data_IF_268151877723
#
_entry.id   IF_268151877723
#
_cell.length_a   1.000
_cell.length_b   1.000
_cell.length_c   1.000
_cell.angle_alpha   90.00
_cell.angle_beta   90.00
_cell.angle_gamma   90.00
#
_symmetry.space_group_name_H-M   'P 1'
#
loop_
_entity.id
_entity.type
_entity.pdbx_description
1 polymer ?
#
# COMPACT_ATOMS: atom_id res chain seq x y z
N UNK A 1 -11.43 6.16 2.77
CA UNK A 1 -10.63 6.51 3.63
C UNK A 1 -9.21 6.64 3.20
N UNK A 2 -8.93 8.31 3.29
CA UNK A 2 -7.84 8.80 3.41
C UNK A 2 -6.62 9.41 4.36
N UNK A 3 -6.59 9.10 4.97
CA UNK A 3 -5.60 9.21 6.57
C UNK A 3 -4.28 8.72 6.16
N UNK A 4 -3.36 9.27 6.45
CA UNK A 4 -1.92 8.84 6.76
C UNK A 4 -1.86 8.25 8.15
N UNK A 5 -2.48 8.25 9.45
CA UNK A 5 -2.21 7.63 10.42
C UNK A 5 -3.05 6.01 9.74
N UNK A 6 -4.32 5.75 8.79
CA UNK A 6 -4.70 4.35 8.75
C UNK A 6 -4.37 3.99 7.36
N UNK A 7 -3.78 4.44 5.93
CA UNK A 7 -3.30 4.12 5.17
C UNK A 7 -2.99 2.66 4.79
N UNK A 8 -2.41 2.36 6.18
CA UNK A 8 -1.53 1.20 5.92
C UNK A 8 -2.89 -0.32 6.52
N UNK A 9 -4.24 -0.04 6.62
CA UNK A 9 -5.27 -0.97 6.49
C UNK A 9 -5.60 -1.48 5.05
N UNK A 10 -5.32 -0.66 3.80
CA UNK A 10 -5.37 -1.12 2.81
C UNK A 10 -4.06 -2.01 1.93
N UNK A 11 -3.20 -1.39 2.77
CA UNK A 11 -1.64 -2.43 2.30
C UNK A 11 -1.72 -3.65 2.83
N UNK A 12 -2.90 -4.07 2.66
CA UNK A 12 -2.74 -5.53 2.74
C UNK A 12 -1.56 -6.23 1.95
N UNK A 13 -0.51 -7.05 2.28
CA UNK A 13 0.01 -7.53 2.25
C UNK A 13 -0.20 -7.77 0.56
N UNK A 14 0.49 -7.31 -0.35
CA UNK A 14 0.31 -7.29 -2.07
C UNK A 14 0.55 -8.72 -2.41
N UNK A 15 -0.34 -9.69 -2.07
CA UNK A 15 -0.01 -11.03 -1.89
C UNK A 15 -0.88 -11.47 -3.66
N UNK A 16 -0.59 -9.97 -4.66
CA UNK A 16 -1.14 -10.32 -6.07
C UNK A 16 -0.24 -11.02 -6.72
N UNK A 17 1.19 -10.91 -6.45
CA UNK A 17 2.18 -12.15 -6.84
C UNK A 17 2.65 -12.93 -6.78
N UNK A 18 1.37 -13.53 -5.86
CA UNK A 18 0.85 -15.14 -5.32
C UNK A 18 -0.44 -15.40 -5.45
N UNK A 19 -1.20 -14.76 -6.18
CA UNK A 19 -2.67 -15.21 -6.63
C UNK A 19 -4.02 -15.04 -5.66
N UNK A 20 -3.74 -14.13 -4.40
CA UNK A 20 -4.48 -13.99 -4.08
C UNK A 20 -5.31 -12.56 -3.98
N UNK A 21 -6.29 -12.49 -3.93
CA UNK A 21 -7.50 -11.27 -3.82
C UNK A 21 -7.18 -10.49 -2.30
N UNK A 22 -7.19 -9.91 -2.04
CA UNK A 22 -7.91 -8.70 -0.97
C UNK A 22 -9.21 -8.56 -1.34
N UNK A 23 -9.85 -8.60 -0.20
CA UNK A 23 -11.27 -8.26 -0.04
C UNK A 23 -11.42 -6.55 0.71
N UNK A 24 -12.50 -6.02 -0.32
CA UNK A 24 -12.64 -4.45 0.76
C UNK A 24 -13.44 -4.63 1.88
N UNK A 25 -13.32 -3.55 2.56
CA UNK A 25 -13.95 -3.11 3.48
C UNK A 25 -15.34 -3.37 3.07
N UNK A 26 -16.26 -3.83 4.48
CA UNK A 26 -18.11 -3.44 4.24
C UNK A 26 -17.79 -2.36 5.48
N UNK A 27 -18.33 -1.46 4.99
CA UNK A 27 -18.63 -0.38 6.01
C UNK A 27 -19.61 -0.98 7.38
N UNK A 28 -19.78 -0.81 8.56
CA UNK A 28 -20.54 -0.76 9.30
C UNK A 28 -21.68 -0.02 9.38
N UNK A 29 -22.84 -0.69 9.71
CA UNK A 29 -23.83 -0.06 10.55
C UNK A 29 -23.91 0.27 11.88
N UNK A 30 -23.86 1.24 11.77
CA UNK A 30 -23.77 1.85 13.55
C UNK A 30 -25.17 1.73 14.61
N UNK A 31 -25.09 0.65 15.13
CA UNK A 31 -26.31 1.37 15.80
C UNK A 31 -26.33 0.08 17.42
N UNK A 32 -25.34 1.04 18.41
CA UNK A 32 -24.73 0.29 19.34
C UNK A 32 -25.67 1.42 20.85
N UNK A 33 -25.95 0.66 21.39
CA UNK A 33 -26.45 0.74 22.92
C UNK A 33 -25.45 0.92 23.55
N UNK A 34 -24.95 2.59 24.45
CA UNK A 34 -23.79 2.45 25.07
C UNK A 34 -23.50 1.72 26.24
N UNK A 35 -24.55 1.18 27.16
CA UNK A 35 -24.89 0.67 28.19
C UNK A 35 -24.79 -0.94 28.69
N UNK A 36 -24.25 -1.51 27.34
CA UNK A 36 -23.80 -2.94 27.65
C UNK A 36 -22.30 -2.95 27.81
N UNK A 37 -22.04 -3.88 29.15
CA UNK A 37 -21.16 -4.31 29.39
C UNK A 37 -20.58 -5.49 28.64
N UNK A 38 -19.55 -4.96 27.86
CA UNK A 38 -18.32 -5.33 26.75
C UNK A 38 -17.77 -6.29 27.38
N UNK A 39 -18.23 -7.84 27.63
CA UNK A 39 -17.52 -8.96 27.39
C UNK A 39 -16.70 -9.11 26.18
N UNK A 40 -15.67 -8.89 27.08
CA UNK A 40 -14.55 -9.53 25.25
C UNK A 40 -14.70 -10.51 24.89
N UNK A 41 -14.90 -11.26 23.56
CA UNK A 41 -15.10 -11.92 23.52
C UNK A 41 -13.76 -12.85 23.32
N UNK A 42 -13.93 -14.37 23.70
CA UNK A 42 -12.92 -15.51 23.59
C UNK A 42 -12.29 -14.87 22.41
N UNK A 43 -10.87 -15.26 22.74
CA UNK A 43 -9.66 -15.31 21.80
C UNK A 43 -10.11 -16.29 20.83
N UNK A 44 -10.62 -15.91 19.88
CA UNK A 44 -10.81 -17.38 18.05
C UNK A 44 -10.26 -16.25 17.32
N UNK A 45 -9.25 -17.30 16.27
CA UNK A 45 -9.18 -17.11 15.17
C UNK A 45 -9.73 -18.33 14.19
N UNK A 46 -10.22 -17.67 13.02
CA UNK A 46 -11.45 -18.61 12.18
C UNK A 46 -10.47 -18.33 10.95
N UNK A 47 -10.82 -19.34 9.79
CA UNK A 47 -10.38 -19.66 8.29
C UNK A 47 -10.68 -18.41 7.57
N UNK A 48 -12.10 -17.99 7.64
CA UNK A 48 -12.31 -16.75 6.58
C UNK A 48 -12.26 -15.65 7.68
N UNK A 49 -11.66 -15.15 8.85
CA UNK A 49 -11.57 -14.13 10.09
C UNK A 49 -10.83 -13.60 9.64
N UNK A 50 -11.07 -11.72 10.17
CA UNK A 50 -9.92 -11.05 9.87
C UNK A 50 -10.27 -10.86 11.59
N UNK A 51 -9.37 -9.45 11.75
CA UNK A 51 -9.50 -9.06 12.95
C UNK A 51 -10.88 -8.11 13.56
N UNK A 52 -11.84 -7.78 12.47
CA UNK A 52 -13.35 -6.76 13.25
C UNK A 52 -14.25 -7.60 13.17
N UNK A 53 -14.22 -9.64 12.52
CA UNK A 53 -15.56 -10.21 12.68
C UNK A 53 -14.60 -11.21 13.22
N UNK A 54 -15.05 -11.44 14.54
CA UNK A 54 -15.12 -12.54 15.98
C UNK A 54 -15.42 -13.61 15.77
N UNK A 55 -16.61 -13.65 14.46
CA UNK A 55 -17.08 -14.71 14.57
C UNK A 55 -16.93 -15.86 12.91
N UNK A 56 -16.61 -16.77 12.66
CA UNK A 56 -16.00 -17.10 11.22
C UNK A 56 -17.25 -18.39 11.36
N UNK A 57 -17.71 -18.68 10.31
CA UNK A 57 -18.66 -19.64 10.07
C UNK A 57 -17.78 -21.24 10.06
N UNK A 58 -17.25 -21.17 11.22
CA UNK A 58 -16.50 -22.67 11.48
C UNK A 58 -15.81 -22.98 12.79
N UNK A 59 -15.01 -23.87 13.03
CA UNK A 59 -14.28 -24.52 14.14
C UNK A 59 -12.93 -23.37 14.28
N UNK A 60 -12.97 -22.82 15.21
CA UNK A 60 -11.67 -21.80 15.81
C UNK A 60 -10.75 -22.71 15.54
N UNK A 61 -9.97 -22.24 14.52
CA UNK A 61 -7.90 -22.74 14.93
C UNK A 61 -7.65 -22.78 16.16
N UNK A 62 -6.39 -24.06 16.24
CA UNK A 62 -5.89 -24.28 17.21
C UNK A 62 -4.87 -23.29 17.76
N UNK A 63 -4.64 -22.69 18.62
CA UNK A 63 -3.34 -22.05 18.98
C UNK A 63 -2.30 -22.91 19.45
N UNK A 64 -1.21 -22.71 18.76
CA UNK A 64 -0.13 -22.79 19.18
C UNK A 64 0.91 -21.16 19.41
N UNK A 65 1.80 -21.23 20.37
CA UNK A 65 2.24 -20.29 21.04
C UNK A 65 3.85 -20.75 20.41
N UNK A 66 3.99 -19.69 20.08
CA UNK A 66 5.98 -19.69 19.33
C UNK A 66 6.27 -18.79 20.25
N UNK A 67 5.58 -17.71 20.33
CA UNK A 67 6.39 -16.38 20.90
C UNK A 67 8.14 -16.21 20.63
N UNK A 68 8.26 -16.21 19.16
CA UNK A 68 9.67 -16.12 18.48
C UNK A 68 9.78 -14.62 18.16
N UNK A 69 10.84 -14.14 18.84
CA UNK A 69 11.08 -13.09 18.74
C UNK A 69 12.61 -12.51 17.80
N UNK A 70 12.62 -11.87 16.80
CA UNK A 70 13.85 -11.35 16.35
C UNK A 70 13.92 -9.95 15.76
N UNK A 71 15.01 -9.67 15.19
CA UNK A 71 15.55 -8.39 14.67
C UNK A 71 15.58 -8.68 13.10
N UNK A 72 14.66 -7.86 12.42
CA UNK A 72 14.98 -7.84 10.86
C UNK A 72 14.36 -6.21 10.12
N UNK A 73 14.82 -6.06 9.30
CA UNK A 73 14.94 -4.41 8.52
C UNK A 73 15.01 -3.62 9.18
N UNK A 74 15.50 -3.79 10.56
CA UNK A 74 15.73 -2.47 11.80
C UNK A 74 14.80 -2.32 12.81
N UNK A 75 13.59 -3.22 12.77
CA UNK A 75 12.64 -3.46 13.66
C UNK A 75 12.86 -4.90 14.48
N UNK A 76 12.13 -5.05 15.45
CA UNK A 76 12.10 -5.93 16.37
C UNK A 76 10.46 -6.54 16.19
N UNK A 77 10.57 -7.68 15.83
CA UNK A 77 9.40 -8.57 14.97
C UNK A 77 9.28 -9.86 16.44
N UNK A 78 7.83 -9.95 16.50
CA UNK A 78 7.12 -10.79 17.28
C UNK A 78 6.21 -11.70 16.66
N UNK A 79 6.44 -13.26 16.88
CA UNK A 79 5.44 -14.05 16.42
C UNK A 79 4.79 -14.67 17.25
N UNK A 80 3.96 -14.22 17.55
CA UNK A 80 3.36 -14.71 18.61
C UNK A 80 2.76 -15.96 18.64
N UNK A 81 2.43 -16.39 17.91
CA UNK A 81 1.35 -17.56 17.76
C UNK A 81 0.91 -17.86 16.41
N UNK A 82 0.75 -19.47 16.04
CA UNK A 82 0.11 -19.86 14.97
C UNK A 82 -1.19 -20.24 15.15
N UNK A 83 -2.64 -20.64 13.94
CA UNK A 83 -3.33 -20.79 14.59
C UNK A 83 -3.71 -22.25 13.22
N UNK A 84 -3.78 -23.30 13.70
CA UNK A 84 -4.14 -24.09 12.76
C UNK A 84 -5.50 -24.11 12.45
N UNK A 85 -5.90 -24.17 10.99
CA UNK A 85 -7.86 -24.12 10.96
C UNK A 85 -7.41 -25.02 10.05
N UNK A 86 -8.98 -25.53 9.52
CA UNK A 86 -9.54 -26.76 9.17
C UNK A 86 -8.47 -26.89 7.47
N UNK A 87 -8.52 -25.13 6.84
CA UNK A 87 -7.71 -25.47 5.35
C UNK A 87 -6.43 -24.27 5.34
N UNK A 88 -6.18 -23.52 6.17
CA UNK A 88 -5.41 -22.88 6.94
C UNK A 88 -4.12 -22.86 8.04
N UNK A 89 -3.27 -22.81 7.35
CA UNK A 89 -2.20 -22.21 8.92
C UNK A 89 -2.29 -20.68 8.74
N UNK A 90 -2.96 -20.25 9.67
CA UNK A 90 -3.02 -18.94 9.86
C UNK A 90 -1.83 -18.29 11.32
N UNK A 91 -0.66 -17.03 11.07
CA UNK A 91 0.17 -16.60 11.78
C UNK A 91 -0.27 -15.13 11.89
N UNK A 92 -0.16 -14.79 12.79
CA UNK A 92 0.10 -13.27 13.76
C UNK A 92 1.57 -13.06 13.85
N UNK A 93 1.49 -12.15 12.71
CA UNK A 93 3.20 -10.92 12.97
C UNK A 93 3.08 -9.85 14.39
N UNK A 94 3.53 -9.18 14.73
CA UNK A 94 4.11 -7.79 15.32
C UNK A 94 5.03 -7.16 15.22
N UNK A 95 5.10 -6.50 14.44
CA UNK A 95 6.30 -5.47 14.42
C UNK A 95 6.26 -3.62 15.38
N UNK A 96 6.91 -3.69 15.87
CA UNK A 96 7.48 -3.42 17.81
C UNK A 96 8.29 -1.60 16.93
N UNK A 97 7.93 -0.64 17.33
CA UNK A 97 8.22 0.33 17.11
C UNK A 97 8.04 1.93 18.31
N UNK A 98 9.50 1.92 18.53
CA UNK A 98 9.46 2.67 19.52
C UNK A 98 8.25 4.77 19.63
N UNK A 99 7.40 4.62 20.62
CA UNK A 99 6.50 5.76 20.92
C UNK A 99 7.54 6.76 20.54
N UNK A 100 8.50 7.44 20.49
CA UNK A 100 10.07 8.07 20.10
C UNK A 100 10.05 8.63 18.72
N UNK A 101 10.16 7.72 18.08
CA UNK A 101 10.30 7.59 16.60
C UNK A 101 9.13 7.97 15.79
N UNK A 102 8.05 7.28 16.81
CA UNK A 102 6.76 7.88 15.91
C UNK A 102 6.14 9.26 16.38
N UNK A 103 6.41 9.73 17.61
CA UNK A 103 6.78 11.48 17.50
C UNK A 103 7.91 12.24 16.43
N UNK A 104 8.83 11.26 16.12
CA UNK A 104 9.85 12.18 15.37
C UNK A 104 9.43 12.20 14.14
N UNK A 105 8.18 11.04 13.58
CA UNK A 105 7.85 11.17 12.08
C UNK A 105 6.55 12.02 12.45
N UNK A 106 5.91 12.21 12.98
CA UNK A 106 4.40 12.98 13.09
C UNK A 106 5.03 14.23 13.18
N UNK A 107 6.14 14.70 14.03
CA UNK A 107 6.68 16.41 14.28
C UNK A 107 7.45 16.39 12.72
N UNK A 108 8.26 16.15 11.98
CA UNK A 108 8.94 16.13 10.75
C UNK A 108 7.64 16.16 9.62
N UNK A 109 6.23 15.64 9.87
CA UNK A 109 5.12 16.09 8.90
C UNK A 109 3.83 17.08 9.32
N UNK A 110 4.17 17.66 10.99
CA UNK A 110 3.23 17.75 11.18
C UNK A 110 2.21 17.36 11.50
N UNK A 111 2.14 16.02 11.63
CA UNK A 111 0.88 15.15 11.77
C UNK A 111 0.29 15.10 12.93
N UNK A 112 -1.00 15.89 12.53
CA UNK A 112 -2.34 15.45 13.73
C UNK A 112 -3.46 14.84 13.81
N UNK A 113 -4.60 13.97 14.07
CA UNK A 113 -5.73 13.52 13.99
C UNK A 113 -6.75 14.48 13.03
N UNK A 114 -6.13 15.51 12.72
CA UNK A 114 -6.80 16.42 12.64
C UNK A 114 -6.69 17.12 10.85
N UNK A 115 -5.44 16.78 10.75
CA UNK A 115 -4.55 16.75 9.58
C UNK A 115 -3.73 16.14 8.68
N UNK A 116 -3.98 14.85 9.22
CA UNK A 116 -3.34 13.38 8.38
C UNK A 116 -4.44 12.93 7.16
N UNK A 117 -4.82 14.00 6.71
CA UNK A 117 -5.37 13.14 5.30
C UNK A 117 -4.55 13.61 4.11
N UNK A 118 -4.29 12.25 3.27
CA UNK A 118 -3.43 12.85 2.06
C UNK A 118 -3.58 13.32 0.80
N UNK A 119 -4.88 13.87 0.83
CA UNK A 119 -5.12 15.11 0.03
C UNK A 119 -4.42 16.56 0.65
N UNK A 120 -3.83 16.40 1.84
CA UNK A 120 -2.98 17.49 2.36
C UNK A 120 -1.91 17.38 1.77
N UNK A 121 -1.11 16.25 1.05
CA UNK A 121 0.46 16.58 0.77
C UNK A 121 0.35 16.23 -0.95
N UNK A 122 1.76 16.55 -1.50
CA UNK A 122 1.75 15.50 -3.04
C UNK A 122 1.91 14.41 -3.50
N UNK A 123 1.76 14.06 -4.20
CA UNK A 123 1.93 12.47 -4.77
C UNK A 123 3.42 12.00 -4.14
N UNK A 124 4.93 12.69 -4.23
CA UNK A 124 5.68 12.80 -4.01
C UNK A 124 6.02 12.84 -2.23
N UNK A 125 5.27 13.71 -1.35
CA UNK A 125 5.33 13.95 -0.26
C UNK A 125 4.99 12.52 0.30
N UNK A 126 3.66 12.17 -0.16
CA UNK A 126 2.98 10.62 0.35
C UNK A 126 3.53 10.01 0.39
N UNK A 127 4.38 9.56 -1.04
CA UNK A 127 5.98 8.34 -1.37
C UNK A 127 6.72 9.01 -0.37
N UNK A 128 7.81 9.84 0.22
CA UNK A 128 8.32 10.01 1.24
C UNK A 128 7.48 10.18 2.26
N UNK A 129 6.55 10.13 2.87
CA UNK A 129 5.92 9.52 4.09
C UNK A 129 6.14 8.61 4.43
N UNK A 130 5.34 7.92 3.23
CA UNK A 130 5.44 6.07 3.27
C UNK A 130 6.89 5.78 3.62
N UNK A 131 8.02 6.35 3.26
CA UNK A 131 9.02 5.92 3.45
C UNK A 131 9.49 6.63 4.48
N UNK A 132 9.16 7.27 5.35
CA UNK A 132 9.49 8.02 6.70
C UNK A 132 8.68 7.12 7.90
N UNK A 133 7.65 6.92 7.40
CA UNK A 133 6.40 6.28 8.66
C UNK A 133 7.02 4.77 9.16
N UNK A 134 7.49 4.91 10.98
CA UNK A 134 8.13 3.92 11.57
C UNK A 134 7.36 3.04 11.67
N UNK A 135 5.74 2.40 11.49
CA UNK A 135 5.13 1.74 11.54
C UNK A 135 4.50 1.19 9.95
N UNK A 136 5.67 2.01 8.64
CA UNK A 136 5.39 1.27 7.65
C UNK A 136 6.60 0.38 7.12
N UNK A 137 6.12 -0.97 6.82
CA UNK A 137 6.79 -1.95 6.17
C UNK A 137 6.73 -3.05 5.43
N UNK A 138 5.94 -2.74 3.78
CA UNK A 138 5.77 -4.16 3.38
C UNK A 138 6.82 -5.16 3.00
N UNK A 139 6.15 -6.34 3.73
CA UNK A 139 6.87 -7.31 3.23
C UNK A 139 6.21 -8.72 2.54
N UNK A 140 6.49 -9.69 2.47
CA UNK A 140 6.50 -10.99 1.98
C UNK A 140 6.79 -11.89 2.54
N UNK A 141 5.82 -12.79 3.29
CA UNK A 141 6.25 -13.31 4.26
C UNK A 141 6.16 -14.68 3.92
N UNK A 142 7.03 -15.85 3.38
CA UNK A 142 7.58 -17.11 2.89
C UNK A 142 7.27 -18.01 3.97
N UNK A 143 6.16 -18.65 4.33
CA UNK A 143 6.08 -20.06 4.87
C UNK A 143 6.68 -21.27 4.78
N UNK A 144 7.18 -21.83 5.25
CA UNK A 144 7.84 -23.07 4.85
C UNK A 144 7.84 -24.45 6.39
N UNK A 145 6.72 -24.95 5.80
CA UNK A 145 6.12 -26.12 6.50
C UNK A 145 6.70 -27.51 5.73
N UNK A 146 7.30 -28.42 7.70
CA UNK A 146 7.91 -29.21 6.66
C UNK A 146 8.65 -29.55 5.65
N UNK A 147 9.31 -28.24 5.06
CA UNK A 147 10.60 -28.56 4.15
C UNK A 147 9.38 -28.02 2.54
N UNK A 148 8.34 -27.30 2.68
CA UNK A 148 7.82 -27.50 1.63
C UNK A 148 6.93 -25.63 2.08
N UNK A 149 7.45 -25.10 0.83
CA UNK A 149 6.78 -23.55 0.70
C UNK A 149 5.26 -23.58 0.68
N UNK A 150 4.51 -22.88 1.87
CA UNK A 150 3.27 -22.62 1.76
C UNK A 150 2.57 -21.52 0.54
N UNK A 151 1.74 -21.59 0.06
CA UNK A 151 0.95 -20.70 -0.46
C UNK A 151 0.21 -19.37 -0.06
N UNK A 152 0.81 -18.12 0.51
CA UNK A 152 -0.41 -17.13 0.85
C UNK A 152 -1.40 -16.87 0.13
N UNK A 153 -2.40 -16.86 1.43
CA UNK A 153 -4.00 -16.99 0.45
C UNK A 153 -4.39 -15.42 0.85
N UNK A 154 -4.44 -14.83 2.20
CA UNK A 154 -5.31 -13.74 2.30
C UNK A 154 -4.76 -13.32 3.51
N UNK A 155 -4.40 -11.62 3.94
CA UNK A 155 -3.72 -10.93 4.91
C UNK A 155 -4.81 -9.93 5.41
N UNK A 156 -4.46 -9.76 6.33
CA UNK A 156 -5.40 -8.49 7.40
C UNK A 156 -4.03 -7.47 8.49
N UNK A 157 -4.43 -6.31 8.33
CA UNK A 157 -3.59 -5.67 9.56
C UNK A 157 -4.62 -4.39 10.18
N UNK A 158 -4.09 -4.63 11.38
CA UNK A 158 -4.39 -3.25 12.32
C UNK A 158 -3.10 -2.76 12.81
N UNK A 159 -3.28 -1.81 13.47
CA UNK A 159 -2.27 -0.82 13.91
C UNK A 159 -2.89 -0.01 15.25
N UNK A 160 -1.54 -0.20 16.21
CA UNK A 160 -1.52 0.59 17.71
C UNK A 160 -0.73 1.58 17.43
N UNK A 161 -1.10 2.28 17.46
CA UNK A 161 -0.21 3.96 17.81
C UNK A 161 -0.60 4.47 19.28
N UNK A 162 0.60 4.43 19.97
CA UNK A 162 0.53 4.74 21.63
C UNK A 162 0.66 6.54 21.59
N UNK A 163 0.86 7.85 20.79
CA UNK A 163 1.39 8.72 20.24
C UNK A 163 -0.14 9.52 19.83
N UNK A 164 -1.45 8.52 19.68
CA UNK A 164 -2.86 8.90 19.56
C UNK A 164 -3.41 8.67 20.48
N UNK A 165 -4.74 9.78 20.49
CA UNK A 165 -5.76 9.75 21.79
C UNK A 165 -6.55 8.35 21.40
N UNK A 166 -7.33 7.50 22.68
CA UNK A 166 -7.42 6.48 22.34
C UNK A 166 -9.20 6.38 21.66
N UNK A 167 -9.43 7.63 21.66
CA UNK A 167 -10.94 8.03 21.18
C UNK A 167 -11.10 8.53 19.48
N UNK A 168 -9.48 8.45 18.86
CA UNK A 168 -9.45 9.26 17.63
C UNK A 168 -8.74 8.30 16.85
N UNK A 169 -8.26 7.06 17.32
CA UNK A 169 -7.21 6.47 16.07
C UNK A 169 -6.98 4.85 16.24
N UNK A 170 -6.98 4.54 18.14
CA UNK A 170 -6.75 2.77 18.20
C UNK A 170 -7.86 1.66 18.03
N UNK A 171 -8.16 1.24 16.93
CA UNK A 171 -8.95 0.18 17.00
C UNK A 171 -9.43 -0.63 18.07
N UNK A 172 -10.27 -0.89 18.15
CA UNK A 172 -10.42 -2.02 19.49
C UNK A 172 -10.03 -2.87 19.59
N UNK A 173 -10.30 -3.59 17.96
CA UNK A 173 -9.31 -4.90 17.64
C UNK A 173 -7.73 -4.90 17.93
N UNK A 174 -7.30 -3.44 17.74
CA UNK A 174 -5.64 -3.72 18.27
C UNK A 174 -5.51 -3.63 19.44
N UNK A 175 -5.97 -3.11 19.85
CA UNK A 175 -6.19 -3.16 21.77
C UNK A 175 -6.43 -4.70 22.07
N UNK A 176 -7.10 -5.95 21.99
CA UNK A 176 -7.81 -6.92 21.60
C UNK A 176 -6.45 -7.36 21.58
N UNK A 177 -5.73 -7.19 20.27
CA UNK A 177 -4.42 -8.17 20.04
C UNK A 177 -3.80 -7.79 21.46
N UNK A 178 -3.02 -6.62 21.59
CA UNK A 178 -2.02 -6.23 22.66
C UNK A 178 -2.37 -6.99 23.70
N UNK A 179 -3.83 -7.00 24.35
CA UNK A 179 -4.30 -7.99 25.50
C UNK A 179 -4.13 -9.47 25.36
N UNK A 180 -4.37 -9.80 24.35
CA UNK A 180 -4.21 -11.08 24.07
C UNK A 180 -2.92 -11.85 23.71
N UNK A 181 -1.55 -11.06 23.55
CA UNK A 181 -0.83 -11.32 23.18
C UNK A 181 0.60 -10.43 24.10
N UNK A 182 0.04 -9.91 25.62
CA UNK A 182 0.68 -9.05 26.10
C UNK A 182 1.75 -7.78 25.89
N UNK A 183 0.93 -7.20 24.64
CA UNK A 183 2.19 -6.52 24.40
C UNK A 183 1.89 -5.16 24.94
N UNK A 184 3.02 -4.66 25.11
CA UNK A 184 3.51 -3.22 26.19
C UNK A 184 2.48 -1.93 24.88
N UNK A 185 2.18 -1.60 25.72
CA UNK A 185 1.62 -0.40 25.17
C UNK A 185 1.71 0.86 24.78
N UNK A 186 3.22 1.04 25.46
CA UNK A 186 4.22 2.25 24.93
C UNK A 186 4.98 2.28 24.58
N UNK A 187 4.91 1.04 23.65
CA UNK A 187 5.33 1.04 21.53
C UNK A 187 3.78 1.11 20.88
N UNK A 188 4.48 1.35 19.38
CA UNK A 188 3.47 1.31 18.32
C UNK A 188 3.55 -0.19 17.91
N UNK A 189 2.59 -0.43 17.63
CA UNK A 189 2.99 -2.14 16.63
C UNK A 189 1.70 -1.96 15.51
N UNK A 190 2.39 -2.15 14.50
CA UNK A 190 1.89 -2.57 13.15
C UNK A 190 1.76 -4.04 13.43
N UNK A 191 0.69 -5.01 13.19
CA UNK A 191 -0.14 -6.24 13.81
C UNK A 191 -0.46 -6.63 12.50
N UNK A 192 -0.61 -7.99 11.75
CA UNK A 192 -0.75 -8.34 10.20
C UNK A 192 -1.13 -9.60 10.92
N UNK A 193 -1.97 -10.09 9.91
CA UNK A 193 -2.27 -11.84 9.94
C UNK A 193 -2.46 -12.37 8.67
N UNK A 194 -1.76 -13.63 8.62
CA UNK A 194 -1.48 -14.01 6.98
C UNK A 194 -1.61 -15.48 7.47
N UNK A 195 -2.89 -15.49 6.26
CA UNK A 195 -3.36 -17.39 5.99
C UNK A 195 -2.56 -17.67 4.88
N UNK A 196 -2.16 -19.07 5.51
CA UNK A 196 -1.30 -19.85 4.26
C UNK A 196 -2.00 -21.40 4.68
N UNK A 197 -2.39 -21.41 2.98
CA UNK A 197 -2.76 -23.07 2.36
C UNK A 197 -2.33 -24.00 2.94
N UNK A 198 -3.06 -25.44 3.19
CA UNK A 198 -2.26 -26.39 3.35
C UNK A 198 -1.82 -26.96 2.11
N UNK A 199 -0.91 -27.56 1.80
CA UNK A 199 -0.21 -28.08 0.52
C UNK A 199 -1.21 -29.19 0.10
N UNK A 200 -1.95 -29.70 0.76
CA UNK A 200 -2.61 -30.67 1.13
C UNK A 200 -4.02 -30.50 1.19
N UNK A 201 -5.04 -31.47 0.82
CA UNK A 201 -6.76 -31.39 1.47
C UNK A 201 -6.67 -31.86 2.44
N UNK A 202 -5.61 -32.04 3.46
CA UNK A 202 -5.71 -32.58 5.15
C UNK A 202 -4.91 -32.03 5.99
N UNK A 203 -5.05 -31.37 7.15
CA UNK A 203 -3.93 -31.09 8.00
C UNK A 203 -2.89 -31.70 8.13
N UNK A 204 -2.09 -31.27 7.88
CA UNK A 204 -0.68 -32.32 8.05
C UNK A 204 -0.09 -31.79 9.27
N UNK A 205 0.96 -32.78 10.04
CA UNK A 205 1.62 -32.69 11.41
C UNK A 205 2.38 -31.53 11.77
N UNK A 206 2.67 -30.10 11.95
CA UNK A 206 3.62 -29.68 12.38
C UNK A 206 4.25 -29.93 12.91
N UNK A 207 5.65 -30.48 12.20
CA UNK A 207 7.15 -30.73 12.53
C UNK A 207 8.01 -30.05 12.62
N UNK A 208 7.87 -28.90 11.35
CA UNK A 208 9.00 -28.09 11.29
C UNK A 208 8.46 -26.95 10.69
N UNK A 209 8.57 -25.77 11.44
CA UNK A 209 8.22 -24.68 10.63
C UNK A 209 8.93 -23.12 10.42
N UNK A 210 9.33 -22.53 9.33
CA UNK A 210 10.62 -21.57 8.89
C UNK A 210 9.75 -20.53 8.21
N UNK A 211 10.18 -19.26 8.87
CA UNK A 211 9.55 -17.99 8.10
C UNK A 211 10.63 -17.68 7.77
N UNK A 212 10.55 -16.98 5.91
CA UNK A 212 11.21 -15.78 5.82
C UNK A 212 11.00 -14.75 5.50
N UNK A 213 11.34 -14.08 5.71
CA UNK A 213 10.92 -12.18 5.82
C UNK A 213 11.76 -11.59 4.46
N UNK A 214 10.92 -11.38 3.66
CA UNK A 214 11.18 -10.77 2.45
C UNK A 214 10.52 -9.43 2.47
N UNK A 215 11.59 -7.73 1.94
CA UNK A 215 10.68 -6.68 1.46
C UNK A 215 10.14 -6.91 0.30
N UNK A 216 8.85 -6.17 0.34
CA UNK A 216 8.23 -6.20 -0.98
C UNK A 216 8.82 -4.53 -1.29
N UNK A 217 9.34 -4.47 -3.03
CA UNK A 217 10.13 -3.13 -3.24
C UNK A 217 8.88 -2.23 -2.84
N UNK A 218 8.95 -1.16 -2.18
CA UNK A 218 8.61 0.11 -2.42
C UNK A 218 9.11 1.54 -2.99
N UNK A 219 8.28 2.32 -3.64
CA UNK A 219 8.73 3.52 -4.18
C UNK A 219 9.42 5.01 -3.77
N UNK A 220 10.28 4.78 -4.00
CA UNK A 220 11.34 6.33 -3.59
C UNK A 220 11.48 7.35 -4.59
N UNK A 221 10.96 8.47 -4.11
CA UNK A 221 11.37 9.53 -5.16
C UNK A 221 12.92 9.70 -5.44
N UNK A 222 13.20 10.38 -7.24
CA UNK A 222 14.51 10.63 -6.97
C UNK A 222 14.55 11.95 -7.41
N UNK A 223 15.35 12.16 -8.40
CA UNK A 223 15.62 13.53 -8.97
C UNK A 223 14.67 14.16 -9.96
N UNK A 224 14.74 15.39 -10.07
CA UNK A 224 13.53 16.31 -10.87
C UNK A 224 14.51 16.63 -11.82
N UNK A 225 14.21 16.64 -13.32
CA UNK A 225 14.54 17.22 -14.25
C UNK A 225 13.46 18.09 -15.16
N UNK A 226 13.84 18.69 -16.25
CA UNK A 226 12.97 19.35 -17.34
C UNK A 226 13.54 19.08 -18.41
N UNK A 227 12.81 18.62 -19.49
CA UNK A 227 13.07 18.36 -20.92
C UNK A 227 12.30 19.20 -21.66
N UNK A 228 13.03 19.89 -22.93
CA UNK A 228 12.56 20.64 -23.89
C UNK A 228 12.31 20.08 -25.61
N UNK A 229 13.39 19.10 -25.79
CA UNK A 229 13.41 18.30 -27.29
C UNK A 229 13.89 17.11 -27.34
N UNK A 230 13.69 16.53 -28.71
CA UNK A 230 14.23 15.26 -28.30
C UNK A 230 15.70 15.19 -28.61
N UNK A 231 16.60 14.38 -28.30
CA UNK A 231 18.05 14.34 -27.90
C UNK A 231 18.59 15.41 -26.40
N UNK A 232 17.40 15.78 -25.82
CA UNK A 232 18.09 16.43 -24.66
C UNK A 232 17.94 15.10 -23.53
N UNK A 233 18.94 15.10 -22.56
CA UNK A 233 19.45 13.98 -21.76
C UNK A 233 19.67 14.06 -20.19
N UNK A 234 19.60 13.60 -19.18
CA UNK A 234 19.56 13.93 -17.73
C UNK A 234 20.18 12.58 -17.23
N UNK A 235 21.13 12.93 -16.54
CA UNK A 235 22.14 11.82 -15.91
C UNK A 235 21.87 11.91 -14.03
N UNK A 236 21.47 10.40 -13.51
CA UNK A 236 20.87 10.57 -12.70
C UNK A 236 22.13 9.34 -11.71
N UNK A 237 21.35 9.27 -10.45
CA UNK A 237 22.04 7.89 -9.84
C UNK A 237 21.18 7.18 -9.24
N UNK A 238 21.13 5.89 -9.56
CA UNK A 238 20.21 4.81 -8.62
C UNK A 238 20.82 5.15 -7.09
N UNK A 239 19.82 5.30 -6.09
CA UNK A 239 20.06 5.79 -4.76
C UNK A 239 20.62 4.36 -3.76
N UNK A 240 20.81 3.32 -3.84
CA UNK A 240 21.10 1.94 -3.18
C UNK A 240 22.75 1.79 -3.95
N UNK A 241 22.56 1.14 -5.48
CA UNK A 241 23.63 0.45 -6.10
C UNK A 241 24.69 1.78 -6.69
N UNK A 242 24.40 2.94 -6.33
CA UNK A 242 25.16 3.50 -7.16
C UNK A 242 25.34 4.00 -8.64
N UNK A 243 24.54 2.85 -9.48
CA UNK A 243 24.63 3.27 -10.76
C UNK A 243 24.12 4.27 -11.45
N UNK A 244 25.05 4.99 -12.36
CA UNK A 244 25.01 6.05 -13.32
C UNK A 244 24.28 5.72 -14.34
N UNK A 245 23.17 6.51 -14.60
CA UNK A 245 21.84 6.48 -15.52
C UNK A 245 22.26 7.48 -16.61
N UNK A 246 22.20 7.22 -17.72
CA UNK A 246 21.67 8.34 -18.76
C UNK A 246 20.67 8.44 -19.21
N UNK A 247 19.54 8.99 -19.09
CA UNK A 247 18.67 9.17 -19.85
C UNK A 247 18.35 10.41 -20.87
N UNK A 248 18.15 9.38 -22.40
CA UNK A 248 18.29 9.94 -23.76
C UNK A 248 16.55 10.54 -23.99
N UNK A 249 16.04 11.62 -24.08
CA UNK A 249 14.85 11.44 -24.94
C UNK A 249 14.41 11.37 -26.55
N UNK A 250 13.94 10.39 -26.84
CA UNK A 250 13.59 10.16 -28.52
C UNK A 250 12.69 10.97 -29.02
N UNK A 251 11.43 11.70 -28.30
CA UNK A 251 10.12 11.82 -28.48
C UNK A 251 9.77 12.70 -27.17
N UNK A 252 9.14 13.35 -27.76
CA UNK A 252 7.72 14.35 -27.18
C UNK A 252 6.78 14.94 -27.78
N UNK A 253 5.80 14.67 -27.67
CA UNK A 253 4.51 14.85 -28.28
C UNK A 253 3.07 14.47 -27.43
N UNK A 254 2.24 15.86 -27.22
CA UNK A 254 0.99 16.26 -26.88
C UNK A 254 0.22 15.31 -27.23
N UNK A 255 -0.71 14.87 -26.54
CA UNK A 255 -2.17 14.05 -27.05
C UNK A 255 -3.26 14.19 -26.52
N UNK A 256 -4.00 13.63 -26.89
CA UNK A 256 -5.81 14.01 -26.87
C UNK A 256 -6.47 12.90 -26.38
N UNK A 257 -6.93 12.40 -25.43
CA UNK A 257 -7.64 11.16 -25.07
C UNK A 257 -8.98 11.28 -25.71
N UNK A 258 -9.64 10.30 -26.69
CA UNK A 258 -11.04 10.19 -27.29
C UNK A 258 -11.68 10.43 -26.34
N UNK A 259 -12.41 11.09 -25.79
CA UNK A 259 -13.85 11.47 -24.63
C UNK A 259 -14.81 9.98 -25.19
N UNK A 260 -14.57 8.92 -25.37
CA UNK A 260 -15.63 8.05 -24.93
C UNK A 260 -16.50 8.20 -23.81
N UNK A 261 -17.51 8.95 -24.33
CA UNK A 261 -19.13 8.65 -23.51
C UNK A 261 -19.54 7.64 -22.67
N UNK A 262 -18.59 7.90 -21.35
CA UNK A 262 -19.24 6.58 -20.48
C UNK A 262 -19.85 7.25 -19.60
N UNK A 263 -21.48 7.10 -20.03
CA UNK A 263 -22.97 6.49 -19.48
C UNK A 263 -23.12 7.91 -18.43
N UNK A 264 -22.43 8.59 -17.91
CA UNK A 264 -22.96 9.64 -17.46
C UNK A 264 -22.54 11.01 -17.80
N UNK A 265 -22.98 11.87 -18.50
CA UNK A 265 -23.03 13.03 -18.92
C UNK A 265 -22.52 14.49 -17.87
N UNK A 266 -22.40 13.62 -16.33
CA UNK A 266 -22.62 14.07 -15.10
C UNK A 266 -21.02 14.67 -15.13
N UNK A 267 -20.18 14.49 -15.92
CA UNK A 267 -18.60 14.74 -15.35
C UNK A 267 -17.89 15.22 -16.28
N UNK A 268 -16.78 16.11 -16.72
CA UNK A 268 -16.45 16.83 -18.00
C UNK A 268 -14.89 16.14 -16.85
N UNK A 269 -13.96 15.25 -17.83
CA UNK A 269 -12.66 14.38 -17.18
C UNK A 269 -11.80 15.67 -18.16
N UNK A 270 -10.43 15.54 -17.77
CA UNK A 270 -9.71 16.32 -18.36
C UNK A 270 -9.31 15.10 -19.90
N UNK A 271 -8.23 15.60 -20.81
CA UNK A 271 -7.83 14.52 -21.95
C UNK A 271 -6.71 15.11 -22.31
N UNK A 272 -6.01 16.27 -22.12
CA UNK A 272 -4.90 16.50 -22.91
C UNK A 272 -3.96 15.70 -22.02
N UNK A 273 -2.25 14.94 -22.33
CA UNK A 273 -1.61 15.28 -22.15
C UNK A 273 -0.46 14.90 -22.96
N UNK A 274 0.51 14.54 -22.40
CA UNK A 274 2.23 14.84 -23.25
C UNK A 274 2.84 13.31 -23.11
N UNK A 275 3.43 12.51 -23.77
CA UNK A 275 3.91 11.12 -24.27
C UNK A 275 5.36 11.97 -23.93
N UNK A 276 6.06 10.79 -23.57
CA UNK A 276 7.67 11.06 -23.52
C UNK A 276 7.89 9.43 -23.78
N UNK A 277 8.77 9.82 -25.29
CA UNK A 277 9.56 8.09 -25.47
C UNK A 277 11.00 8.62 -25.32
N UNK A 278 11.85 7.32 -24.42
CA UNK A 278 12.93 7.87 -23.91
C UNK A 278 13.72 6.52 -24.00
N UNK A 279 14.94 6.50 -24.07
CA UNK A 279 15.98 5.72 -23.82
C UNK A 279 16.73 5.81 -22.30
N UNK A 280 17.24 4.26 -21.73
CA UNK A 280 17.87 4.77 -20.08
C UNK A 280 19.26 3.71 -20.80
N UNK A 281 20.45 4.58 -20.04
CA UNK A 281 22.13 3.34 -20.51
C UNK A 281 22.74 3.68 -19.14
N UNK A 282 22.94 2.33 -18.39
CA UNK A 282 23.22 0.87 -18.48
C UNK A 282 21.41 0.72 -18.73
N UNK A 283 20.94 -0.30 -19.53
CA UNK A 283 19.18 -0.67 -19.28
C UNK A 283 18.56 -1.02 -18.01
N UNK A 284 18.02 -0.39 -17.17
CA UNK A 284 17.63 -1.26 -16.04
C UNK A 284 16.83 -2.41 -16.37
N UNK A 285 16.88 -3.15 -15.50
CA UNK A 285 17.05 -4.59 -15.14
C UNK A 285 14.99 -4.82 -14.41
N UNK A 286 14.57 -3.47 -14.25
CA UNK A 286 12.99 -3.24 -14.02
C UNK A 286 12.90 -2.10 -13.00
N UNK A 287 13.75 -1.58 -12.33
CA UNK A 287 13.40 -0.66 -10.78
C UNK A 287 13.20 0.81 -10.94
N UNK A 288 12.93 1.06 -12.21
CA UNK A 288 12.81 2.53 -12.64
C UNK A 288 11.81 3.03 -13.33
N UNK A 289 10.67 4.09 -12.83
CA UNK A 289 9.82 5.03 -13.53
C UNK A 289 10.21 6.71 -13.77
N UNK A 290 9.12 7.11 -14.24
CA UNK A 290 9.26 8.31 -14.31
C UNK A 290 8.07 8.48 -14.63
N UNK A 291 7.72 9.66 -13.52
CA UNK A 291 6.31 10.73 -13.54
C UNK A 291 6.24 12.03 -13.52
N UNK A 292 5.64 12.69 -13.82
CA UNK A 292 5.28 14.16 -13.72
C UNK A 292 4.71 14.40 -12.40
N UNK A 293 5.70 15.76 -12.24
CA UNK A 293 5.02 16.69 -11.15
C UNK A 293 4.20 16.96 -10.19
N UNK A 294 3.34 17.33 -11.65
CA UNK A 294 2.16 18.14 -11.40
C UNK A 294 1.18 16.79 -11.08
N UNK A 295 0.11 17.52 -10.38
CA UNK A 295 -0.64 16.99 -10.42
C UNK A 295 -2.10 16.81 -10.98
N UNK A 296 -3.31 15.75 -11.24
CA UNK A 296 -4.02 15.63 -12.42
C UNK A 296 -4.82 16.66 -12.00
N UNK A 297 -5.61 17.38 -13.75
CA UNK A 297 -6.93 18.62 -12.88
C UNK A 297 -7.83 17.93 -12.93
N UNK A 298 -8.73 17.97 -11.16
CA UNK A 298 -9.72 17.18 -11.07
C UNK A 298 -10.82 17.70 -12.17
N UNK A 299 -11.59 15.82 -11.91
CA UNK A 299 -12.96 15.87 -13.11
C UNK A 299 -14.02 16.87 -12.35
N UNK A 300 -14.55 17.72 -13.55
CA UNK A 300 -15.37 18.73 -13.20
C UNK A 300 -17.18 17.80 -13.04
N UNK A 301 -17.96 18.54 -11.94
CA UNK A 301 -19.11 18.14 -12.02
C UNK A 301 -20.15 19.34 -13.40
N UNK A 302 -20.84 18.57 -14.22
CA UNK A 302 -21.57 19.08 -15.23
C UNK A 302 -22.64 19.29 -14.35
N UNK A 303 -22.82 20.50 -13.78
CA UNK A 303 -24.14 20.62 -12.97
C UNK A 303 -25.66 20.24 -14.52
N UNK A 304 -26.69 19.72 -13.97
CA UNK A 304 -27.74 20.07 -15.00
C UNK A 304 -28.15 21.63 -15.02
N UNK A 305 -28.43 22.13 -16.61
CA UNK A 305 -28.83 23.42 -16.39
C UNK A 305 -30.47 23.52 -15.50
N UNK A 306 -30.10 23.83 -13.96
CA UNK A 306 -31.32 24.01 -13.15
C UNK A 306 -32.43 25.20 -13.74
N UNK A 307 -33.58 24.76 -14.25
CA UNK A 307 -34.63 25.41 -14.03
C UNK A 307 -34.04 25.29 -12.21
N UNK A 308 -35.35 27.20 -12.18
CA UNK A 308 -35.27 27.24 -10.30
C UNK A 308 -35.43 26.01 -9.79
N UNK A 309 -35.23 26.40 -8.06
CA UNK A 309 -35.28 25.64 -6.69
C UNK A 309 -34.72 24.41 -6.02
N UNK A 310 -33.76 24.40 -5.33
CA UNK A 310 -33.44 23.56 -4.09
C UNK A 310 -31.95 23.69 -3.99
N UNK A 311 -31.30 23.66 -2.17
CA UNK A 311 -30.46 24.08 -1.59
C UNK A 311 -29.32 23.51 -1.59
N UNK A 312 -28.25 23.86 -1.21
CA UNK A 312 -27.07 23.46 -0.93
C UNK A 312 -27.05 22.31 -0.27
N UNK A 313 -26.18 21.08 -1.08
CA UNK A 313 -25.41 20.02 -0.17
C UNK A 313 -23.90 19.97 -0.38
N UNK A 314 -23.55 19.85 0.47
CA UNK A 314 -22.24 19.40 0.55
C UNK A 314 -21.99 18.38 0.36
N UNK A 315 -21.25 18.13 -0.74
CA UNK A 315 -21.07 15.95 -0.70
C UNK A 315 -19.99 15.39 -0.85
N UNK A 316 -19.49 14.91 -0.10
CA UNK A 316 -18.61 14.02 0.02
C UNK A 316 -17.83 13.81 -1.13
N UNK A 317 -16.34 13.92 -1.31
CA UNK A 317 -15.53 13.27 -2.76
C UNK A 317 -15.47 11.96 -2.06
N UNK A 318 -16.01 11.51 -3.40
CA UNK A 318 -15.60 9.63 -3.58
C UNK A 318 -14.75 10.33 -4.56
N UNK A 319 -12.90 10.10 -4.64
CA UNK A 319 -12.10 10.20 -5.71
C UNK A 319 -12.08 8.32 -6.25
N UNK A 320 -12.55 8.78 -7.29
CA UNK A 320 -12.48 7.40 -8.87
C UNK A 320 -10.93 8.07 -8.90
N UNK A 321 -9.82 7.18 -8.12
CA UNK A 321 -8.59 7.24 -8.56
C UNK A 321 -8.41 6.19 -9.95
N UNK A 322 -8.33 6.73 -11.09
CA UNK A 322 -8.03 5.97 -12.45
C UNK A 322 -6.86 7.07 -13.30
N UNK A 323 -5.86 6.39 -13.16
CA UNK A 323 -4.66 5.88 -14.03
C UNK A 323 -3.55 7.03 -13.05
N UNK A 324 -3.32 6.70 -12.32
CA UNK A 324 -1.85 7.02 -11.73
C UNK A 324 -0.94 6.11 -10.51
N UNK A 325 -1.07 4.78 -10.89
CA UNK A 325 -0.64 4.27 -10.25
C UNK A 325 -1.17 2.93 -8.88
N UNK A 326 -1.09 2.14 -9.44
CA UNK A 326 -0.97 0.52 -9.01
C UNK A 326 -1.42 -0.70 -9.70
N UNK A 327 -0.19 -1.32 -10.03
CA UNK A 327 -0.18 -2.79 -10.42
C UNK A 327 -0.85 -3.01 -11.94
N UNK A 328 0.29 -3.98 -12.54
CA UNK A 328 0.42 -4.19 -13.96
C UNK A 328 0.47 -3.54 -14.98
N UNK A 329 0.96 -3.62 -15.99
CA UNK A 329 1.29 -2.97 -17.56
C UNK A 329 -0.09 -2.97 -18.14
N UNK A 330 -0.88 -2.55 -18.04
CA UNK A 330 -1.91 -1.90 -19.35
C UNK A 330 -1.31 -1.24 -20.40
N UNK A 331 -0.76 -2.00 -20.90
CA UNK A 331 -0.09 -1.34 -21.75
C UNK A 331 -1.01 -0.99 -23.08
N UNK A 332 -1.39 -0.06 -22.91
CA UNK A 332 -2.41 0.90 -24.29
C UNK A 332 -1.03 1.02 -25.11
N UNK A 333 -1.11 0.06 -25.55
CA UNK A 333 -0.33 -0.63 -27.35
C UNK A 333 -0.60 0.88 -28.04
N UNK A 334 -0.49 1.60 -27.83
CA UNK A 334 -0.13 2.61 -28.85
C UNK A 334 0.69 2.95 -29.96
N UNK A 335 0.89 1.96 -30.84
CA UNK A 335 2.57 2.17 -31.95
C UNK A 335 3.49 0.84 -31.57
N UNK A 336 3.05 0.03 -32.31
CA UNK A 336 4.36 -0.79 -32.82
C UNK A 336 5.48 0.01 -32.94
N UNK A 337 6.22 -0.51 -31.71
CA UNK A 337 7.99 0.30 -32.00
C UNK A 337 9.16 -1.01 -31.88
N UNK A 338 9.57 -0.97 -33.18
CA UNK A 338 10.53 -2.10 -33.04
C UNK A 338 11.98 -1.85 -33.08
N UNK A 339 12.14 -0.90 -31.50
CA UNK A 339 13.26 -0.82 -30.81
C UNK A 339 13.27 -1.21 -29.62
N UNK A 340 14.21 -1.99 -29.62
CA UNK A 340 15.02 -2.36 -27.85
C UNK A 340 14.84 -1.41 -27.53
N UNK A 341 14.62 -1.07 -25.85
CA UNK A 341 15.10 -0.22 -24.62
C UNK A 341 14.30 1.08 -25.22
N UNK A 342 12.96 1.34 -25.85
CA UNK A 342 12.58 2.67 -25.75
C UNK A 342 11.45 1.97 -24.63
N UNK A 343 11.41 3.64 -24.10
CA UNK A 343 10.27 3.24 -22.86
C UNK A 343 9.23 4.39 -23.07
N UNK A 344 8.72 4.55 -22.37
CA UNK A 344 7.31 5.31 -22.62
C UNK A 344 6.79 6.27 -21.02
N UNK A 345 7.24 7.39 -20.85
CA UNK A 345 6.22 8.29 -19.73
C UNK A 345 4.93 8.71 -20.69
N UNK A 346 4.36 8.98 -19.08
CA UNK A 346 2.93 10.04 -19.45
C UNK A 346 3.00 11.45 -18.52
N UNK A 347 2.24 12.27 -19.14
CA UNK A 347 1.95 13.27 -18.11
C UNK A 347 0.78 13.53 -17.26
N UNK A 348 0.47 13.92 -16.17
CA UNK A 348 -0.78 14.35 -16.17
C UNK A 348 -1.48 14.39 -16.95
N UNK A 349 -2.83 14.67 -16.73
CA UNK A 349 -4.38 15.27 -17.32
C UNK A 349 -4.49 16.51 -16.98
N UNK A 350 -4.69 17.18 -18.44
CA UNK A 350 -4.89 18.50 -18.04
C UNK A 350 -6.72 18.33 -19.07
N UNK A 351 -7.44 19.84 -18.36
CA UNK A 351 -8.57 19.97 -19.22
C UNK A 351 -7.48 20.92 -20.86
N UNK A 352 -6.39 21.35 -20.63
CA UNK A 352 -5.61 22.20 -21.70
C UNK A 352 -4.57 21.68 -21.83
N UNK A 353 -4.00 21.41 -23.28
CA UNK A 353 -2.61 21.21 -23.29
C UNK A 353 -1.46 22.30 -22.73
N UNK A 354 -0.63 21.78 -21.57
CA UNK A 354 0.38 22.74 -20.74
C UNK A 354 1.26 23.24 -22.38
N UNK A 355 1.36 25.06 -21.62
CA UNK A 355 2.06 25.37 -22.80
C UNK A 355 3.41 25.39 -22.05
N UNK A 356 4.06 24.93 -20.55
CA UNK A 356 5.14 25.47 -19.99
C UNK A 356 5.26 23.51 -20.09
N UNK A 357 6.82 23.94 -19.56
CA UNK A 357 8.19 22.60 -19.69
C UNK A 357 7.38 21.97 -18.62
N UNK A 358 7.18 20.57 -18.51
CA UNK A 358 6.68 19.52 -17.55
C UNK A 358 8.25 19.40 -16.74
N UNK A 359 8.24 19.55 -15.34
CA UNK A 359 8.84 18.96 -14.73
C UNK A 359 8.15 17.27 -14.05
N UNK A 360 9.38 16.39 -14.82
CA UNK A 360 9.36 15.16 -14.42
C UNK A 360 9.91 15.10 -13.19
N UNK A 361 10.02 13.72 -12.44
CA UNK A 361 10.20 12.79 -11.69
C UNK A 361 11.10 11.55 -11.56
N UNK A 362 12.27 10.74 -11.39
CA UNK A 362 12.91 9.55 -11.16
C UNK A 362 12.00 8.94 -10.28
N UNK A 363 11.33 8.05 -10.39
CA UNK A 363 11.28 7.01 -9.18
C UNK A 363 11.44 5.95 -9.33
N UNK A 364 12.32 4.69 -7.95
CA UNK A 364 12.67 4.17 -8.00
C UNK A 364 12.14 2.78 -7.42
N UNK A 365 11.75 1.97 -7.62
CA UNK A 365 11.44 0.72 -7.22
C UNK A 365 12.38 0.32 -6.28
N UNK A 366 12.70 0.14 -4.93
CA UNK A 366 13.99 -0.39 -4.00
C UNK A 366 13.62 -1.93 -3.13
N UNK A 367 14.66 -2.64 -3.06
CA UNK A 367 14.72 -3.51 -2.06
C UNK A 367 15.99 -3.07 -1.36
N UNK A 368 15.67 -2.63 0.40
CA UNK A 368 17.04 -2.17 1.06
C UNK A 368 17.30 -3.22 1.74
N UNK A 369 16.71 -4.42 2.46
CA UNK A 369 17.00 -5.24 3.08
C UNK A 369 16.72 -6.53 2.47
N UNK A 370 17.89 -6.80 2.80
CA UNK A 370 18.25 -8.82 2.23
C UNK A 370 17.25 -9.77 3.14
N UNK A 371 16.38 -10.88 2.21
CA UNK A 371 15.93 -11.36 2.89
C UNK A 371 16.43 -12.28 4.20
N UNK A 372 15.43 -12.78 5.12
CA UNK A 372 16.40 -13.57 6.12
C UNK A 372 15.23 -14.47 6.39
N UNK A 373 16.05 -16.11 6.88
CA UNK A 373 14.91 -17.18 7.43
C UNK A 373 15.43 -17.57 8.49
N UNK A 374 14.36 -17.71 9.32
CA UNK A 374 13.90 -17.95 11.31
C UNK A 374 13.40 -19.22 11.20
N UNK A 375 14.10 -19.74 11.82
CA UNK A 375 13.16 -20.95 12.18
C UNK A 375 12.04 -20.81 13.80
N UNK A 376 10.85 -21.02 13.49
CA UNK A 376 9.74 -21.21 14.14
C UNK A 376 9.52 -22.20 15.14
N UNK A 377 9.56 -23.65 14.28
CA UNK A 377 8.93 -25.21 15.02
C UNK A 377 10.16 -25.35 14.66
#
# INVERSE_FOLDING_TARGET
MNRIFQKFLQSGINLFSMGAKCREDNTHDMDMNPDAETTNPEWKVYFDGNFWEPSGKGHAGTEIRLDRQFEWAGHHWIIPSAYSCNKELILDFCMCTPAEDIRKFMKKWDLTPENDSCLNFTQEQQLQIDLDNPLCLDIIPCLKLNGTTMQASHSCSVVFNPCLPDEINNEPEAKWVLKHYELDTSYGWMIFRVAFLWPDKRRPAIKSLSLTMEQQPFRMPGPHFKIHSPGDQFAFSHPISETKYTLTVQKLEQQTLSQNRMDSDRWLYPTHFTTMSYTLSPEPDNDISIHDCADNDKPLEVAPATDSFSPEVQTDLACIDIIGGADEPTIILCGNNNQANLHVAYSTLHFKPVSDDIEWRIEFNIIRFSKKTFLLI
#
